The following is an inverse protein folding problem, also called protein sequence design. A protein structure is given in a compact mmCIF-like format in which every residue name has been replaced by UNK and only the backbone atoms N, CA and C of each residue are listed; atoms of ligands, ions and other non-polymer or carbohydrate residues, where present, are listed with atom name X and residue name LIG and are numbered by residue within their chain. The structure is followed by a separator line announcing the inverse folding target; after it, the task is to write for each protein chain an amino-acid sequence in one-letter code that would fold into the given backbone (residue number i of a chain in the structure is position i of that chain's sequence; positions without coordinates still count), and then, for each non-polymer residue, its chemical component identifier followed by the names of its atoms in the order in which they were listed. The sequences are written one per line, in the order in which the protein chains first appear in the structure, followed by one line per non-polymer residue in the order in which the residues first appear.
data_IF_994875753113
#
_entry.id   IF_994875753113
#
_cell.length_a   1.000
_cell.length_b   1.000
_cell.length_c   1.000
_cell.angle_alpha   90.00
_cell.angle_beta   90.00
_cell.angle_gamma   90.00
#
_symmetry.space_group_name_H-M   'P 1'
#
loop_
_entity.id
_entity.type
_entity.pdbx_description
1 polymer ?
#
# COMPACT_ATOMS: atom_id res chain seq x y z
N UNK A 1 17.00 3.47 7.85
CA UNK A 1 15.66 2.77 8.02
C UNK A 1 14.58 3.54 7.52
N UNK A 2 14.20 4.86 7.53
CA UNK A 2 13.32 5.68 7.62
C UNK A 2 13.30 5.71 5.98
N UNK A 3 14.67 6.50 5.28
CA UNK A 3 14.43 6.92 4.09
C UNK A 3 14.24 5.76 2.98
N UNK A 4 14.50 4.59 3.26
CA UNK A 4 13.68 3.08 2.30
C UNK A 4 12.21 2.95 2.72
N UNK A 5 11.38 3.36 3.51
CA UNK A 5 10.35 3.48 3.66
C UNK A 5 9.38 4.88 3.15
N UNK A 6 10.12 6.11 3.37
CA UNK A 6 9.86 7.01 2.33
C UNK A 6 10.06 6.60 0.72
N UNK A 7 11.22 6.06 0.32
CA UNK A 7 11.34 5.93 -0.89
C UNK A 7 9.89 4.63 -1.16
N UNK A 8 9.43 3.88 -0.90
CA UNK A 8 8.17 2.72 -1.02
C UNK A 8 7.07 3.27 -1.03
N UNK A 9 6.85 4.23 -0.04
CA UNK A 9 6.32 5.40 0.09
C UNK A 9 5.65 6.18 -1.42
N UNK A 10 7.17 6.70 -1.72
CA UNK A 10 7.02 8.34 -3.18
C UNK A 10 6.75 6.82 -4.36
N UNK A 11 7.22 5.58 -4.58
CA UNK A 11 6.52 4.64 -5.05
C UNK A 11 5.34 4.41 -5.29
N UNK A 12 4.82 4.09 -4.25
CA UNK A 12 3.27 3.84 -4.44
C UNK A 12 2.32 5.09 -4.87
N UNK A 13 3.12 6.27 -3.95
CA UNK A 13 2.13 7.04 -4.38
C UNK A 13 2.43 7.59 -6.25
N UNK A 14 3.39 7.21 -6.43
CA UNK A 14 3.42 7.16 -8.31
C UNK A 14 2.86 6.46 -8.94
N UNK A 15 2.67 5.20 -8.17
CA UNK A 15 1.76 4.45 -9.17
C UNK A 15 0.50 4.55 -9.03
N UNK A 16 -0.20 5.04 -8.24
CA UNK A 16 -1.26 5.23 -7.75
C UNK A 16 -1.63 6.96 -9.16
N UNK A 17 -0.64 7.59 -9.10
CA UNK A 17 -0.97 8.82 -10.09
C UNK A 17 -0.86 8.36 -11.21
N UNK A 18 -0.20 7.18 -11.61
CA UNK A 18 -0.09 6.74 -13.09
C UNK A 18 -1.58 6.50 -13.42
N UNK A 19 -2.02 5.37 -12.22
CA UNK A 19 -3.63 4.90 -12.43
C UNK A 19 -4.62 5.71 -12.49
N UNK A 20 -4.17 6.66 -11.65
CA UNK A 20 -5.40 7.99 -11.79
C UNK A 20 -5.66 8.93 -12.92
N UNK A 21 -4.19 9.09 -13.42
CA UNK A 21 -4.43 10.28 -14.21
C UNK A 21 -3.75 9.79 -15.72
N UNK A 22 -3.51 8.34 -15.92
CA UNK A 22 -3.31 7.45 -17.55
C UNK A 22 -1.80 8.41 -17.86
N UNK A 23 -1.02 8.35 -16.37
CA UNK A 23 0.53 9.25 -17.13
C UNK A 23 1.38 8.25 -17.00
N UNK A 24 2.19 7.58 -18.65
CA UNK A 24 3.09 6.58 -18.68
C UNK A 24 4.01 6.09 -17.59
N UNK A 25 4.27 5.11 -16.77
CA UNK A 25 5.29 5.22 -15.70
C UNK A 25 6.35 4.68 -16.53
N UNK A 26 7.90 4.54 -15.95
CA UNK A 26 8.86 3.99 -16.47
C UNK A 26 9.29 3.13 -15.68
N UNK A 27 8.19 2.37 -14.64
CA UNK A 27 8.75 1.48 -13.73
C UNK A 27 8.42 0.31 -14.34
N UNK A 28 9.58 -0.55 -14.43
CA UNK A 28 9.57 -1.88 -14.74
C UNK A 28 8.40 -2.72 -13.69
N UNK A 29 8.00 -4.49 -14.09
CA UNK A 29 7.54 -5.21 -13.52
C UNK A 29 7.64 -5.72 -12.07
N UNK A 30 9.25 -5.28 -12.56
CA UNK A 30 10.15 -5.40 -11.02
C UNK A 30 10.63 -4.60 -9.57
N UNK A 31 10.25 -3.37 -9.94
CA UNK A 31 9.72 -1.94 -9.38
C UNK A 31 8.70 -2.04 -8.30
N UNK A 32 7.19 -2.33 -9.46
CA UNK A 32 5.88 -2.93 -8.76
C UNK A 32 5.51 -3.93 -7.82
N UNK A 33 6.72 -5.25 -8.18
CA UNK A 33 6.92 -6.41 -7.31
C UNK A 33 7.32 -5.73 -5.80
N UNK A 34 7.91 -5.19 -6.15
CA UNK A 34 9.47 -5.24 -4.51
C UNK A 34 8.46 -3.40 -3.81
N UNK A 35 7.73 -2.90 -4.90
CA UNK A 35 6.68 -1.84 -4.14
C UNK A 35 5.58 -2.47 -3.17
N UNK A 36 5.34 -3.48 -3.97
CA UNK A 36 4.08 -4.31 -3.41
C UNK A 36 4.36 -5.34 -2.28
N UNK A 37 6.08 -5.57 -1.80
CA UNK A 37 6.77 -6.41 -0.80
C UNK A 37 6.76 -5.49 0.41
N UNK A 38 6.81 -4.65 -0.22
CA UNK A 38 7.02 -3.52 0.62
C UNK A 38 5.97 -2.72 2.01
N UNK A 39 5.13 -2.45 0.92
CA UNK A 39 3.80 -2.36 1.55
C UNK A 39 2.68 -2.94 1.75
N UNK A 40 2.97 -4.22 1.87
CA UNK A 40 2.99 -5.69 3.07
C UNK A 40 3.21 -5.87 3.81
N UNK A 41 4.76 -5.49 3.96
CA UNK A 41 5.41 -5.28 4.91
C UNK A 41 5.21 -4.12 5.87
N UNK A 42 4.00 -3.52 5.83
CA UNK A 42 3.89 -2.36 6.32
C UNK A 42 2.23 -2.76 7.07
N UNK A 43 1.83 -3.61 6.49
CA UNK A 43 0.10 -4.10 7.00
C UNK A 43 0.79 -4.54 8.74
N UNK A 44 1.45 -5.08 8.99
CA UNK A 44 1.80 -6.34 10.30
C UNK A 44 1.78 -5.02 11.37
N UNK A 45 2.65 -4.05 10.86
CA UNK A 45 2.99 -2.65 12.34
C UNK A 45 1.80 -1.70 12.15
N UNK A 46 0.86 -2.26 11.16
CA UNK A 46 -0.27 -0.38 10.98
C UNK A 46 -1.55 -1.93 12.00
N UNK A 47 -1.88 -2.87 11.67
CA UNK A 47 -2.91 -3.77 12.74
C UNK A 47 -1.91 -3.83 14.36
N UNK A 48 -0.98 -4.33 14.36
CA UNK A 48 -0.26 -4.23 15.43
C UNK A 48 -0.77 -2.45 16.37
N UNK A 49 -0.53 -1.48 15.95
CA UNK A 49 -1.02 -0.01 16.36
C UNK A 49 -2.34 0.07 16.37
N UNK A 50 -3.15 -0.27 15.28
CA UNK A 50 -4.64 -0.74 15.44
C UNK A 50 -5.39 -1.26 16.83
N UNK A 51 -4.62 -2.96 16.95
CA UNK A 51 -5.18 -3.76 18.11
C UNK A 51 -5.22 -3.24 19.34
N UNK A 52 -3.52 -2.37 19.73
CA UNK A 52 -3.44 -1.16 20.76
C UNK A 52 -3.84 -0.30 20.70
N UNK A 53 -4.84 0.26 20.18
CA UNK A 53 -5.69 1.38 19.79
C UNK A 53 -7.18 0.99 20.94
N UNK A 54 -7.40 2.20 21.15
CA UNK A 54 -8.44 2.16 22.18
C UNK A 54 -9.46 2.34 21.10
N UNK A 55 -10.78 1.65 21.19
CA UNK A 55 -12.24 1.56 20.64
C UNK A 55 -12.51 2.82 20.75
N UNK A 56 -12.98 2.99 19.31
CA UNK A 56 -13.97 4.83 19.26
C UNK A 56 -12.50 5.92 19.20
N UNK A 57 -11.63 5.73 19.43
CA UNK A 57 -10.34 6.83 19.37
C UNK A 57 -10.25 7.25 17.84
N UNK A 58 -9.77 8.82 17.63
CA UNK A 58 -9.84 9.36 16.20
C UNK A 58 -8.72 8.55 15.76
N UNK A 59 -7.29 8.08 16.36
CA UNK A 59 -6.11 7.51 16.01
C UNK A 59 -6.88 6.22 15.44
N UNK A 60 -7.77 5.04 16.24
CA UNK A 60 -8.55 4.29 15.03
C UNK A 60 -8.81 4.17 13.86
N UNK A 61 -9.54 5.65 13.78
CA UNK A 61 -10.31 5.89 12.37
C UNK A 61 -9.11 6.21 11.58
N UNK A 62 -8.16 6.53 11.79
CA UNK A 62 -7.06 6.97 11.16
C UNK A 62 -6.33 5.87 10.80
N UNK A 63 -6.23 4.60 11.52
CA UNK A 63 -5.22 3.87 11.21
C UNK A 63 -5.71 2.88 10.37
N UNK A 64 -7.21 2.80 10.32
CA UNK A 64 -8.39 1.89 9.32
C UNK A 64 -8.35 2.29 7.80
N UNK A 65 -8.44 3.87 7.81
CA UNK A 65 -8.26 4.48 6.63
C UNK A 65 -6.64 4.26 6.03
N UNK A 66 -5.72 3.94 7.10
CA UNK A 66 -4.11 3.92 6.58
C UNK A 66 -4.46 2.39 5.88
N UNK A 67 -4.83 1.37 6.62
CA UNK A 67 -5.04 0.01 6.14
C UNK A 67 -6.05 -0.04 4.85
N UNK A 68 -7.06 0.64 5.33
CA UNK A 68 -7.47 0.53 3.87
C UNK A 68 -6.90 1.29 2.48
N UNK A 69 -6.17 2.02 3.20
CA UNK A 69 -5.51 2.76 1.50
C UNK A 69 -4.35 2.01 0.93
N UNK A 70 -3.78 1.49 1.78
CA UNK A 70 -2.43 0.42 1.74
C UNK A 70 -3.11 -1.09 0.80
N UNK A 71 -4.08 -1.24 1.17
CA UNK A 71 -5.22 -2.46 1.07
C UNK A 71 -5.53 -2.20 -0.68
N UNK A 72 -5.94 -0.94 -1.01
CA UNK A 72 -6.17 -0.05 -2.56
C UNK A 72 -5.01 -0.17 -3.31
N UNK A 73 -3.91 0.12 -2.47
CA UNK A 73 -2.72 0.77 -3.74
C UNK A 73 -1.79 -1.17 -4.15
N UNK A 74 -2.10 -1.91 -2.97
CA UNK A 74 -1.49 -3.30 -3.12
C UNK A 74 -2.48 -3.84 -4.22
N UNK A 75 -4.05 -3.94 -3.89
CA UNK A 75 -4.68 -4.27 -5.41
C UNK A 75 -4.35 -3.63 -6.10
N UNK A 76 -4.26 -2.45 -6.55
CA UNK A 76 -4.07 -1.83 -7.76
C UNK A 76 -2.67 -2.05 -8.37
N UNK A 77 -1.70 -2.48 -7.66
CA UNK A 77 -0.67 -3.23 -8.22
C UNK A 77 -0.56 -4.76 -8.75
N UNK A 78 -1.39 -5.12 -8.15
CA UNK A 78 -1.52 -7.11 -8.53
C UNK A 78 -2.57 -6.78 -9.43
N UNK A 79 -3.63 -6.17 -9.49
CA UNK A 79 -4.24 -5.83 -10.82
C UNK A 79 -3.31 -5.36 -12.12
N UNK A 80 -2.42 -3.96 -11.93
CA UNK A 80 -1.58 -3.78 -13.18
C UNK A 80 0.01 -4.58 -13.41
N UNK A 81 -0.02 -5.77 -12.41
CA UNK A 81 1.13 -6.64 -12.48
C UNK A 81 0.64 -7.58 -13.21
N UNK A 82 -1.13 -7.85 -13.61
CA UNK A 82 -1.40 -9.27 -13.91
C UNK A 82 -1.17 -11.13 -13.13
N UNK A 83 -1.59 -10.31 -11.79
CA UNK A 83 -1.87 -11.39 -11.01
C UNK A 83 -3.10 -11.22 -10.55
N UNK A 84 -4.26 -11.86 -11.06
CA UNK A 84 -5.70 -12.29 -10.75
C UNK A 84 -5.40 -13.09 -9.41
N UNK A 85 -6.03 -12.85 -8.31
CA UNK A 85 -6.09 -13.46 -6.90
C UNK A 85 -5.24 -13.53 -6.06
N UNK A 86 -5.77 -13.27 -5.11
CA UNK A 86 -5.46 -14.10 -3.76
C UNK A 86 -6.23 -13.17 -2.37
N UNK A 87 -6.77 -12.36 -2.50
CA UNK A 87 -7.65 -11.66 -1.63
C UNK A 87 -9.50 -11.78 -1.39
N UNK A 88 -9.59 -12.56 -1.59
CA UNK A 88 -10.87 -12.97 -1.71
C UNK A 88 -11.53 -14.21 -0.37
N UNK A 89 -11.50 -13.81 0.53
CA UNK A 89 -11.64 -14.84 1.98
C UNK A 89 -12.27 -13.89 2.87
#
# INVERSE_FOLDING_TARGET
MIEKRLHAMKIGLAVLEHVWNRQSHPNGQEALSKARDVLVGLIPSIEKAYANSKSASPQRTLLERRLKSLELAIQAINEHCGEYDVFKR
#
